data_IF_054144428160
#
_entry.id   IF_054144428160
#
_cell.length_a   1.000
_cell.length_b   1.000
_cell.length_c   1.000
_cell.angle_alpha   90.00
_cell.angle_beta   90.00
_cell.angle_gamma   90.00
#
_symmetry.space_group_name_H-M   'P 1'
#
loop_
_entity.id
_entity.type
_entity.pdbx_description
1 polymer ?
#
# COMPACT_ATOMS: atom_id res chain seq x y z
N UNK A 1 31.60 7.82 -11.42
CA UNK A 1 31.39 6.58 -9.87
C UNK A 1 30.15 6.09 -9.93
N UNK A 2 29.23 5.37 -10.55
CA UNK A 2 27.87 4.80 -10.74
C UNK A 2 27.57 5.16 -9.28
N UNK A 3 26.65 5.20 -8.73
CA UNK A 3 26.24 4.98 -7.75
C UNK A 3 25.22 4.44 -7.49
N UNK A 4 25.54 3.23 -7.14
CA UNK A 4 25.23 1.34 -7.25
C UNK A 4 23.79 1.57 -6.98
N UNK A 5 22.68 1.05 -8.51
CA UNK A 5 21.64 1.08 -8.27
C UNK A 5 21.67 -0.66 -7.83
N UNK A 6 20.59 -1.25 -7.22
CA UNK A 6 20.41 -2.41 -6.99
C UNK A 6 20.12 -3.29 -7.63
N UNK A 7 21.21 -4.47 -7.37
CA UNK A 7 20.85 -5.27 -8.30
C UNK A 7 19.56 -5.55 -8.67
N UNK A 8 18.73 -5.78 -9.57
CA UNK A 8 17.06 -6.23 -9.89
C UNK A 8 16.46 -7.10 -8.97
N UNK A 9 17.56 -8.33 -9.04
CA UNK A 9 17.08 -9.97 -8.57
C UNK A 9 17.17 -9.37 -6.31
N UNK A 10 17.81 -8.56 -6.32
CA UNK A 10 18.06 -8.30 -4.77
C UNK A 10 16.73 -7.19 -4.57
N UNK A 11 16.39 -6.29 -5.15
CA UNK A 11 15.50 -5.32 -5.22
C UNK A 11 13.99 -6.26 -5.58
N UNK A 12 13.73 -7.36 -6.09
CA UNK A 12 12.78 -8.32 -6.77
C UNK A 12 12.68 -9.21 -5.29
N UNK A 13 13.84 -9.73 -4.54
CA UNK A 13 13.78 -10.75 -3.88
C UNK A 13 13.47 -9.96 -2.17
N UNK A 14 14.07 -8.68 -1.78
CA UNK A 14 13.48 -7.49 -0.58
C UNK A 14 12.10 -6.83 -0.73
N UNK A 15 11.55 -6.49 -2.05
CA UNK A 15 9.96 -6.48 -1.96
C UNK A 15 9.48 -7.65 -1.94
N UNK A 16 9.00 -9.04 -2.09
CA UNK A 16 8.58 -9.77 -2.19
C UNK A 16 8.88 -10.50 -0.80
N UNK A 17 10.08 -10.45 -0.19
CA UNK A 17 10.30 -10.90 1.51
C UNK A 17 9.70 -9.55 1.99
N UNK A 18 9.56 -8.45 1.70
CA UNK A 18 8.50 -7.43 2.57
C UNK A 18 7.08 -7.51 2.67
N UNK A 19 6.73 -7.63 0.87
CA UNK A 19 5.40 -8.10 0.81
C UNK A 19 4.44 -9.44 1.41
N UNK A 20 5.64 -10.10 1.81
CA UNK A 20 5.42 -11.47 2.41
C UNK A 20 5.21 -11.23 4.05
N UNK A 21 6.32 -10.09 4.70
CA UNK A 21 6.25 -9.95 6.21
C UNK A 21 5.07 -9.20 6.30
N UNK A 22 4.94 -7.98 5.83
CA UNK A 22 4.41 -6.54 6.31
C UNK A 22 2.74 -7.54 5.96
N UNK A 23 2.38 -7.49 4.26
CA UNK A 23 0.98 -8.48 3.82
C UNK A 23 0.62 -9.62 4.88
N UNK A 24 1.60 -10.28 5.06
CA UNK A 24 1.28 -11.38 5.67
C UNK A 24 0.96 -11.24 7.61
N UNK A 25 1.91 -10.48 7.60
CA UNK A 25 1.93 -10.10 9.19
C UNK A 25 0.36 -9.22 9.29
N UNK A 26 0.10 -7.85 8.32
CA UNK A 26 -1.08 -7.17 8.63
C UNK A 26 -2.21 -7.80 8.31
N UNK A 27 -1.99 -8.62 6.53
CA UNK A 27 -3.42 -9.01 6.41
C UNK A 27 -3.94 -10.05 6.98
N UNK A 28 -3.11 -11.26 7.61
CA UNK A 28 -3.58 -12.86 7.86
C UNK A 28 -3.33 -13.09 9.10
N UNK A 29 -1.81 -12.51 9.80
CA UNK A 29 -1.67 -12.55 11.11
C UNK A 29 -2.24 -12.02 12.46
N UNK A 30 -2.08 -10.63 12.31
CA UNK A 30 -2.43 -10.25 13.18
C UNK A 30 -4.32 -10.29 13.14
N UNK A 31 -4.82 -10.21 12.05
CA UNK A 31 -6.34 -10.52 11.83
C UNK A 31 -6.64 -11.83 12.49
N UNK A 32 -5.91 -12.55 12.10
CA UNK A 32 -6.10 -14.28 12.83
C UNK A 32 -5.71 -13.91 14.33
N UNK A 33 -4.84 -13.45 14.79
CA UNK A 33 -4.56 -13.37 16.41
C UNK A 33 -5.55 -12.58 16.65
N UNK A 34 -6.40 -11.70 16.46
CA UNK A 34 -7.46 -10.81 16.86
C UNK A 34 -8.85 -11.35 17.39
N UNK A 35 -8.74 -12.86 17.19
CA UNK A 35 -9.77 -14.13 17.27
C UNK A 35 -11.02 -13.92 16.31
N UNK A 36 -11.11 -12.95 15.34
CA UNK A 36 -12.38 -12.85 14.83
C UNK A 36 -11.99 -13.08 13.53
N UNK A 37 -11.37 -13.96 13.29
CA UNK A 37 -11.32 -14.61 11.69
C UNK A 37 -12.07 -15.78 11.32
N UNK A 38 -13.35 -15.90 12.00
CA UNK A 38 -14.16 -16.42 11.97
C UNK A 38 -15.85 -16.42 10.39
N UNK A 39 -16.23 -17.31 10.20
CA UNK A 39 -17.03 -17.25 9.60
C UNK A 39 -18.21 -17.17 10.37
N UNK A 40 -18.69 -15.90 10.17
CA UNK A 40 -20.23 -15.21 10.67
C UNK A 40 -21.40 -15.68 9.79
N UNK A 41 -22.49 -16.09 10.07
CA UNK A 41 -23.54 -16.23 9.17
C UNK A 41 -23.58 -14.51 8.00
N UNK A 42 -23.38 -14.61 6.88
CA UNK A 42 -23.48 -13.69 6.16
C UNK A 42 -24.48 -13.69 4.87
N UNK A 43 -25.00 -13.33 4.16
CA UNK A 43 -25.67 -13.69 2.70
C UNK A 43 -24.82 -14.05 1.79
N UNK A 44 -24.55 -14.85 0.75
CA UNK A 44 -23.74 -15.20 -0.05
C UNK A 44 -22.93 -13.75 -0.85
N UNK A 45 -24.21 -12.88 -1.10
CA UNK A 45 -23.99 -11.91 -2.45
C UNK A 45 -23.15 -11.03 -1.51
N UNK A 46 -22.72 -10.93 -0.22
CA UNK A 46 -21.62 -9.99 0.72
C UNK A 46 -20.28 -10.52 1.03
N UNK A 47 -20.56 -12.46 1.01
CA UNK A 47 -19.31 -13.12 0.47
C UNK A 47 -18.72 -12.95 -0.96
N UNK A 48 -19.24 -12.76 -2.07
CA UNK A 48 -18.98 -12.79 -2.92
C UNK A 48 -17.99 -11.15 -3.01
N UNK A 49 -18.61 -10.47 -3.11
CA UNK A 49 -18.69 -8.49 -2.89
C UNK A 49 -17.07 -8.40 -1.99
N UNK A 50 -16.73 -9.36 -0.69
CA UNK A 50 -15.71 -9.41 -0.12
C UNK A 50 -14.66 -9.86 -1.14
N UNK A 51 -14.80 -11.15 -1.83
CA UNK A 51 -13.92 -11.37 -2.73
C UNK A 51 -13.66 -10.91 -3.29
N UNK A 52 -14.38 -10.51 -4.38
CA UNK A 52 -14.52 -9.12 -5.61
C UNK A 52 -13.46 -7.95 -4.79
N UNK A 53 -13.96 -7.36 -3.81
CA UNK A 53 -13.01 -6.11 -3.14
C UNK A 53 -11.40 -6.55 -2.81
N UNK A 54 -10.91 -7.94 -2.48
CA UNK A 54 -9.83 -8.80 -2.31
C UNK A 54 -9.37 -8.40 -3.41
N UNK A 55 -9.65 -8.68 -4.44
CA UNK A 55 -9.38 -8.63 -5.76
C UNK A 55 -8.94 -7.36 -6.39
N UNK A 56 -9.85 -6.40 -6.22
CA UNK A 56 -9.44 -5.29 -6.60
C UNK A 56 -8.24 -4.34 -5.73
N UNK A 57 -8.75 -5.00 -4.42
CA UNK A 57 -7.35 -4.36 -3.43
C UNK A 57 -5.86 -4.81 -3.99
N UNK A 58 -6.00 -5.98 -4.07
CA UNK A 58 -4.42 -6.75 -4.76
C UNK A 58 -3.99 -5.75 -5.90
N UNK A 59 -4.78 -5.71 -6.67
CA UNK A 59 -4.46 -4.77 -7.60
C UNK A 59 -3.30 -3.31 -7.77
N UNK A 60 -3.79 -2.25 -7.11
CA UNK A 60 -3.11 -1.42 -6.44
C UNK A 60 -1.53 -2.18 -6.04
N UNK A 61 -1.68 -2.74 -4.86
CA UNK A 61 -0.92 -3.55 -4.36
C UNK A 61 0.00 -4.07 -5.02
N UNK A 62 0.19 -4.78 -5.62
CA UNK A 62 0.65 -5.81 -6.44
C UNK A 62 1.84 -4.94 -7.77
N UNK A 63 0.58 -3.81 -8.43
CA UNK A 63 1.39 -2.75 -9.47
C UNK A 63 2.10 -1.83 -8.35
N UNK A 64 2.23 -1.56 -7.60
CA UNK A 64 2.92 -0.32 -6.48
C UNK A 64 4.14 -1.27 -6.49
N UNK A 65 4.26 -2.64 -6.05
CA UNK A 65 5.22 -3.22 -5.97
C UNK A 65 6.61 -3.25 -7.27
N UNK A 66 5.22 -3.61 -8.21
CA UNK A 66 6.45 -3.37 -9.82
C UNK A 66 6.57 -2.19 -9.96
N UNK A 67 6.54 -1.10 -9.45
CA UNK A 67 6.61 0.19 -9.65
C UNK A 67 8.20 0.32 -9.12
N UNK A 68 7.79 0.15 -7.62
CA UNK A 68 9.21 0.23 -7.24
C UNK A 68 10.51 -0.57 -7.30
N UNK A 69 9.85 -1.96 -8.16
CA UNK A 69 11.19 -2.90 -8.25
C UNK A 69 11.53 -2.44 -9.65
N UNK A 70 10.72 -1.55 -10.26
CA UNK A 70 11.30 -1.00 -11.83
C UNK A 70 12.10 0.63 -11.95
N UNK A 71 11.78 0.70 -10.26
CA UNK A 71 12.36 2.53 -10.15
C UNK A 71 14.08 2.01 -9.21
N UNK A 72 13.83 0.31 -9.25
CA UNK A 72 15.35 0.03 -8.92
C UNK A 72 15.86 0.24 -6.83
N UNK A 73 14.68 0.41 -6.36
CA UNK A 73 14.41 -0.05 -4.98
C UNK A 73 13.50 -0.97 -4.58
N UNK A 74 13.12 -0.81 -3.27
CA UNK A 74 11.86 -1.46 -2.73
C UNK A 74 11.34 -0.46 -1.73
N UNK A 75 10.13 -0.73 -1.66
CA UNK A 75 9.04 -0.07 -0.27
C UNK A 75 9.39 -0.42 0.48
N UNK A 76 10.36 -0.70 1.65
CA UNK A 76 11.30 -0.80 2.33
C UNK A 76 11.93 0.81 2.28
N UNK A 77 11.96 0.85 3.79
CA UNK A 77 12.12 2.74 4.29
C UNK A 77 13.81 2.53 3.85
N UNK A 78 14.03 1.48 4.46
CA UNK A 78 16.24 1.63 4.68
C UNK A 78 16.49 1.45 3.24
N UNK A 79 15.57 0.60 1.97
CA UNK A 79 16.18 0.55 0.62
C UNK A 79 15.35 1.60 0.22
N UNK A 80 14.79 2.17 0.05
CA UNK A 80 14.05 3.45 -0.62
C UNK A 80 14.85 4.02 -1.73
N UNK A 81 14.08 3.89 -2.68
CA UNK A 81 15.04 4.03 -4.18
C UNK A 81 15.52 5.50 -4.49
N UNK A 82 16.22 5.46 -5.22
CA UNK A 82 17.13 6.72 -5.43
C UNK A 82 16.11 7.73 -6.15
N UNK A 83 15.31 7.75 -6.84
CA UNK A 83 14.35 8.56 -7.39
C UNK A 83 13.08 8.62 -6.77
N UNK A 84 12.03 9.63 -6.70
CA UNK A 84 10.81 9.56 -6.46
C UNK A 84 9.80 8.76 -7.67
N UNK A 85 9.14 7.58 -6.97
CA UNK A 85 8.35 6.87 -7.36
C UNK A 85 7.04 7.43 -8.58
N UNK A 86 6.92 8.11 -9.38
CA UNK A 86 6.10 8.58 -9.97
C UNK A 86 5.17 8.34 -11.16
N UNK A 87 5.57 7.00 -11.38
CA UNK A 87 4.78 5.82 -12.21
C UNK A 87 3.31 5.03 -11.79
N UNK A 88 3.23 4.56 -12.85
CA UNK A 88 1.42 3.85 -12.15
C UNK A 88 0.73 3.91 -11.57
N UNK A 89 0.56 3.22 -10.43
CA UNK A 89 -0.23 3.84 -9.40
C UNK A 89 -0.57 5.39 -8.55
N UNK A 90 1.24 5.77 -8.84
CA UNK A 90 1.76 7.04 -8.07
C UNK A 90 1.09 8.10 -8.60
N UNK A 91 0.81 8.10 -9.82
CA UNK A 91 -0.10 9.37 -10.73
C UNK A 91 -1.58 9.79 -10.31
N UNK A 92 -2.38 8.45 -9.69
CA UNK A 92 -3.29 8.79 -9.04
C UNK A 92 -3.37 9.03 -7.94
N UNK A 93 -3.08 7.97 -6.63
CA UNK A 93 -2.99 8.34 -5.73
C UNK A 93 -1.54 8.65 -4.65
N UNK A 94 -1.12 8.96 -4.19
CA UNK A 94 0.19 9.23 -3.15
C UNK A 94 0.97 7.91 -2.60
N UNK A 95 -0.40 7.19 -2.04
CA UNK A 95 -0.18 6.13 -0.74
C UNK A 95 -1.35 4.91 -1.27
N UNK A 96 -0.73 4.18 -2.94
CA UNK A 96 -1.44 3.39 -3.20
C UNK A 96 -1.54 1.89 -2.35
N UNK A 97 -0.26 2.13 -1.90
CA UNK A 97 -0.01 0.77 -1.02
C UNK A 97 -0.78 0.51 0.27
N UNK A 98 -1.11 1.86 0.50
CA UNK A 98 -2.17 1.74 2.09
C UNK A 98 -3.48 1.23 1.43
N UNK A 99 -3.79 2.54 0.24
CA UNK A 99 -5.34 2.27 0.05
C UNK A 99 -5.58 1.02 -0.48
N UNK A 100 -5.14 -0.24 -1.53
CA UNK A 100 -4.71 -1.06 -2.02
C UNK A 100 -4.82 -2.11 -0.40
N UNK A 101 -4.33 -2.20 0.89
CA UNK A 101 -4.18 -2.98 2.01
C UNK A 101 -5.84 -2.61 2.34
N UNK A 102 -6.61 -1.67 2.70
CA UNK A 102 -7.33 -1.03 3.05
C UNK A 102 -8.80 -1.74 2.72
N UNK A 103 -8.39 -1.86 1.31
CA UNK A 103 -9.62 -2.48 0.66
C UNK A 103 -9.34 -4.02 0.34
N UNK A 104 -8.22 -4.71 0.88
CA UNK A 104 -7.90 -5.92 1.01
C UNK A 104 -8.80 -6.40 2.48
N UNK A 105 -8.12 -5.61 3.60
CA UNK A 105 -8.96 -5.45 4.43
C UNK A 105 -10.64 -5.47 4.54
N UNK A 106 -11.32 -4.39 3.69
CA UNK A 106 -12.83 -4.18 4.30
C UNK A 106 -13.42 -5.27 2.90
N UNK A 107 -12.23 -5.66 2.27
CA UNK A 107 -13.02 -6.82 1.69
C UNK A 107 -12.80 -8.24 2.49
N UNK A 108 -12.03 -8.39 3.26
CA UNK A 108 -12.02 -9.91 4.65
C UNK A 108 -13.30 -9.02 5.58
N UNK A 109 -13.24 -8.38 5.89
CA UNK A 109 -14.72 -7.82 6.64
C UNK A 109 -15.60 -8.51 6.04
N UNK A 110 -16.39 -8.02 4.77
CA UNK A 110 -17.31 -8.68 4.00
C UNK A 110 -17.78 -10.34 4.31
N UNK A 111 -16.22 -11.12 3.69
CA UNK A 111 -15.96 -12.24 3.97
C UNK A 111 -16.13 -13.27 4.74
N UNK A 112 -15.56 -12.61 5.81
CA UNK A 112 -15.84 -13.10 7.60
C UNK A 112 -17.16 -12.41 8.00
N UNK A 113 -17.65 -11.35 7.44
CA UNK A 113 -18.64 -10.38 8.22
C UNK A 113 -18.21 -10.28 9.76
N UNK A 114 -17.15 -9.80 10.38
CA UNK A 114 -16.74 -9.55 11.45
C UNK A 114 -16.74 -8.27 12.40
N UNK A 115 -17.39 -7.77 13.00
CA UNK A 115 -17.32 -6.79 13.80
C UNK A 115 -15.19 -7.15 14.48
N UNK A 116 -14.97 -7.82 14.21
CA UNK A 116 -13.47 -7.92 15.37
C UNK A 116 -12.51 -7.19 13.84
N UNK A 117 -12.59 -7.61 12.76
CA UNK A 117 -12.08 -7.02 11.36
C UNK A 117 -12.13 -5.09 11.17
N UNK A 118 -13.49 -5.48 11.58
CA UNK A 118 -13.76 -4.10 11.26
C UNK A 118 -12.17 -3.24 12.16
N UNK A 119 -13.14 -3.49 13.80
CA UNK A 119 -12.35 -2.47 14.44
C UNK A 119 -10.91 -2.72 13.89
N UNK A 120 -10.18 -3.53 13.72
CA UNK A 120 -8.58 -4.18 13.76
C UNK A 120 -8.47 -3.01 11.75
N UNK A 121 -9.64 -3.08 11.17
CA UNK A 121 -9.30 -2.54 10.13
C UNK A 121 -9.45 -0.75 10.14
N UNK A 122 -9.96 -0.53 11.18
CA UNK A 122 -9.92 1.25 11.72
C UNK A 122 -9.12 1.57 12.64
N UNK A 123 -8.09 0.87 13.19
CA UNK A 123 -6.87 0.78 13.86
C UNK A 123 -5.56 0.73 13.29
N UNK A 124 -5.55 0.21 12.25
CA UNK A 124 -4.64 -0.25 11.46
C UNK A 124 -4.74 0.72 10.56
N UNK A 125 -5.70 1.07 9.71
CA UNK A 125 -5.98 2.39 8.86
C UNK A 125 -5.10 3.78 9.77
N UNK A 126 -5.81 4.12 10.57
CA UNK A 126 -5.34 5.10 11.99
C UNK A 126 -3.53 5.27 11.68
N UNK A 127 -3.49 4.08 12.14
CA UNK A 127 -2.03 3.53 12.51
C UNK A 127 -1.21 4.14 11.13
N UNK A 128 -1.84 3.46 9.82
CA UNK A 128 -1.01 3.89 8.96
C UNK A 128 -1.01 5.30 8.27
N UNK A 129 -2.00 5.72 8.54
CA UNK A 129 -2.42 7.38 8.11
C UNK A 129 -1.18 8.41 9.00
N UNK A 130 -0.90 7.57 10.51
CA UNK A 130 -0.44 8.51 11.12
C UNK A 130 1.13 8.16 10.83
N UNK A 131 1.74 6.78 10.66
CA UNK A 131 2.91 6.46 9.77
C UNK A 131 3.15 7.27 8.73
N UNK A 132 2.32 7.63 8.28
CA UNK A 132 2.26 8.37 6.27
C UNK A 132 2.62 9.79 6.55
N UNK A 133 2.17 10.70 7.86
CA UNK A 133 1.68 11.87 8.00
C UNK A 133 3.22 12.36 8.93
N UNK A 134 3.71 11.12 9.78
CA UNK A 134 4.84 11.60 10.83
C UNK A 134 5.92 11.21 10.07
N UNK A 135 5.77 10.51 10.11
CA UNK A 135 7.45 9.46 9.14
C UNK A 135 8.01 9.24 7.87
N UNK A 136 6.86 9.20 7.09
CA UNK A 136 7.07 9.02 5.56
C UNK A 136 7.00 10.28 4.90
N UNK A 137 5.70 11.18 5.22
CA UNK A 137 6.02 12.21 4.19
C UNK A 137 6.84 13.75 4.63
N UNK A 138 7.17 13.48 6.00
CA UNK A 138 8.75 14.18 6.33
C UNK A 138 10.18 13.65 5.76
N UNK A 139 10.12 12.29 5.71
CA UNK A 139 10.99 11.83 5.21
C UNK A 139 11.35 11.94 3.74
N UNK A 140 10.04 11.85 2.58
CA UNK A 140 10.15 12.07 1.64
C UNK A 140 10.73 13.43 0.77
N UNK A 141 9.76 14.10 1.70
CA UNK A 141 10.32 16.07 1.98
C UNK A 141 11.58 16.52 2.35
N UNK A 142 12.36 15.56 2.94
CA UNK A 142 13.64 16.00 3.45
C UNK A 142 14.98 15.33 2.28
N UNK A 143 14.05 14.36 1.61
CA UNK A 143 15.06 13.13 0.66
C UNK A 143 14.79 14.29 -0.98
N UNK A 144 13.27 14.75 -1.17
CA UNK A 144 12.99 14.98 -2.45
C UNK A 144 13.04 16.39 -2.65
N UNK A 145 13.26 17.32 -1.62
CA UNK A 145 12.68 18.48 -2.09
C UNK A 145 11.72 19.16 -2.83
N UNK A 146 11.73 20.45 -3.52
CA UNK A 146 11.07 20.86 -4.19
C UNK A 146 9.88 19.59 -4.92
N UNK A 147 10.55 18.67 -5.70
CA UNK A 147 9.97 17.61 -6.38
C UNK A 147 8.75 16.85 -5.72
N UNK A 148 9.22 16.73 -4.61
CA UNK A 148 8.39 15.75 -3.51
C UNK A 148 6.94 16.73 -3.56
N UNK A 149 7.16 18.43 -3.04
CA UNK A 149 6.51 19.17 -2.57
C UNK A 149 5.63 19.23 -3.91
N UNK A 150 5.84 19.33 -4.92
CA UNK A 150 4.94 19.94 -6.11
C UNK A 150 4.19 18.61 -6.27
N UNK A 151 4.50 17.04 -6.54
CA UNK A 151 3.85 16.12 -6.32
C UNK A 151 2.99 15.95 -5.18
N UNK A 152 3.05 16.82 -3.87
CA UNK A 152 2.03 16.52 -2.66
C UNK A 152 0.56 17.56 -3.04
N UNK A 153 1.00 18.72 -4.17
CA UNK A 153 -0.08 19.51 -3.97
C UNK A 153 -0.80 18.98 -4.65
N UNK A 154 0.15 18.10 -6.42
CA UNK A 154 -0.79 18.01 -7.73
C UNK A 154 -1.49 16.51 -7.18
N UNK A 155 -1.12 15.77 -6.59
CA UNK A 155 -2.05 14.24 -6.21
C UNK A 155 -2.15 13.69 -4.96
N UNK A 156 -3.79 14.10 -4.60
CA UNK A 156 -4.36 13.21 -3.24
C UNK A 156 -3.38 12.20 -2.34
N UNK A 157 -3.13 11.98 -1.00
CA UNK A 157 -2.63 11.23 -0.41
C UNK A 157 -3.55 9.87 -0.38
N UNK A 158 -4.91 10.15 -0.17
CA UNK A 158 -5.81 8.64 0.23
C UNK A 158 -7.06 8.15 -0.94
N UNK A 159 -7.45 9.21 -1.60
CA UNK A 159 -8.67 9.34 -2.80
C UNK A 159 -7.89 9.48 -3.70
N UNK A 160 -7.79 8.23 -4.63
CA UNK A 160 -7.22 7.97 -6.18
C UNK A 160 -8.12 9.55 -6.84
N UNK A 161 -7.63 9.75 -7.77
CA UNK A 161 -7.71 10.38 -8.99
C UNK A 161 -8.40 10.04 -10.10
N UNK A 162 -9.36 10.56 -10.81
CA UNK A 162 -9.95 10.18 -12.23
C UNK A 162 -9.28 10.63 -13.47
N UNK A 163 -8.20 11.12 -13.25
CA UNK A 163 -7.14 11.58 -14.00
C UNK A 163 -5.47 11.59 -13.87
N UNK A 164 -4.98 10.49 -13.99
CA UNK A 164 -3.37 10.30 -13.80
C UNK A 164 -2.83 12.04 -13.72
N UNK A 165 -1.61 12.06 -12.91
CA UNK A 165 -1.23 13.14 -13.29
C UNK A 165 0.28 13.09 -14.32
N UNK A 166 0.00 14.16 -15.21
CA UNK A 166 0.89 14.28 -16.22
C UNK A 166 2.44 15.17 -15.58
N UNK A 167 2.79 14.89 -14.39
CA UNK A 167 3.91 15.92 -14.01
C UNK A 167 5.10 15.68 -14.44
N UNK A 168 6.43 16.46 -14.55
CA UNK A 168 7.53 16.09 -14.92
C UNK A 168 8.20 14.64 -15.50
N UNK A 169 8.18 14.16 -16.44
CA UNK A 169 8.69 13.07 -16.95
C UNK A 169 10.53 12.74 -16.45
#
# INVERSE_FOLDING_TARGET
>A
MEIGQMPRAKAVAGSVAWFIAVGGTFGCLLPYLSGDWHFHPAPLAVRVAGVILIGAGLIPLLRSFADFIQAGGTPVPVASPLRLVLSGCYRYVRNPIYVGFVVVLGGEILLFWSAGLLRYTIVAWAVGIAAVRWYEEPVLTRKFGAPYLEYRRAVRGWIPRVRPWAGPC
#
